data_IF_961802870329
#
_entry.id   IF_961802870329
#
_cell.length_a   1.000
_cell.length_b   1.000
_cell.length_c   1.000
_cell.angle_alpha   90.00
_cell.angle_beta   90.00
_cell.angle_gamma   90.00
#
_symmetry.space_group_name_H-M   'P 1'
#
loop_
_entity.id
_entity.type
_entity.pdbx_description
1 polymer ?
#
# COMPACT_ATOMS: atom_id res chain seq x y z
N UNK A 1 15.37 -6.49 4.87
CA UNK A 1 15.17 -5.63 3.87
C UNK A 1 13.67 -4.91 3.54
N UNK A 2 12.83 -4.98 3.95
CA UNK A 2 11.58 -4.03 3.64
C UNK A 2 11.21 -2.96 4.98
N UNK A 3 12.32 -3.53 5.93
CA UNK A 3 11.81 -3.02 7.18
C UNK A 3 12.71 -1.78 6.88
N UNK A 4 14.09 -1.77 5.96
CA UNK A 4 15.10 -1.12 6.02
C UNK A 4 14.19 0.57 5.02
N UNK A 5 13.42 -0.48 3.99
CA UNK A 5 13.00 1.00 3.10
C UNK A 5 11.92 1.66 3.26
N UNK A 6 11.10 1.30 4.40
CA UNK A 6 10.62 2.39 5.34
C UNK A 6 11.35 2.83 6.32
N UNK A 7 11.94 2.53 7.47
CA UNK A 7 13.28 4.01 7.40
C UNK A 7 13.70 4.86 6.57
N UNK A 8 14.17 4.41 4.87
CA UNK A 8 14.66 5.17 4.29
C UNK A 8 13.68 6.39 3.76
N UNK A 9 12.36 5.95 3.59
CA UNK A 9 11.80 6.96 2.82
C UNK A 9 11.18 7.82 4.17
N UNK A 10 11.20 7.16 5.69
CA UNK A 10 10.37 8.20 6.30
C UNK A 10 11.86 9.30 7.32
N UNK A 11 12.71 9.41 6.96
CA UNK A 11 14.46 9.30 6.55
C UNK A 11 14.74 10.74 5.22
N UNK A 12 14.24 10.01 4.08
CA UNK A 12 14.30 11.15 3.49
C UNK A 12 13.31 12.21 3.14
N UNK A 13 11.85 12.08 3.69
CA UNK A 13 11.14 12.82 3.61
C UNK A 13 10.84 13.63 4.69
N UNK A 14 11.80 13.45 6.12
CA UNK A 14 12.37 14.53 7.36
C UNK A 14 13.41 15.19 6.96
N UNK A 15 14.44 14.68 6.11
CA UNK A 15 15.45 15.55 5.38
C UNK A 15 15.18 16.49 4.66
N UNK A 16 13.82 16.48 3.61
CA UNK A 16 13.04 17.75 2.84
C UNK A 16 12.19 18.52 3.50
N UNK A 17 12.14 18.15 4.92
CA UNK A 17 11.41 19.43 5.43
C UNK A 17 9.78 18.96 5.21
N UNK A 18 9.58 17.71 4.61
CA UNK A 18 8.00 16.98 4.79
C UNK A 18 7.62 15.97 6.05
N UNK A 19 7.41 16.26 7.37
CA UNK A 19 7.52 15.56 8.43
C UNK A 19 6.10 14.51 8.23
N UNK A 20 4.71 14.92 7.43
CA UNK A 20 3.77 14.48 7.40
C UNK A 20 3.96 13.57 6.35
N UNK A 21 4.79 13.60 5.13
CA UNK A 21 4.43 12.82 3.90
C UNK A 21 5.15 11.12 4.23
N UNK A 22 4.44 10.40 4.99
CA UNK A 22 4.97 8.93 6.19
C UNK A 22 4.32 7.82 5.61
N UNK A 23 2.95 7.97 4.85
CA UNK A 23 2.10 7.02 4.89
C UNK A 23 2.27 6.12 3.63
N UNK A 24 2.32 5.13 3.47
CA UNK A 24 2.73 4.33 2.63
C UNK A 24 1.34 3.24 2.02
N UNK A 25 1.98 3.28 0.93
CA UNK A 25 0.40 2.36 0.08
C UNK A 25 0.79 0.88 -0.15
N UNK A 26 0.23 0.02 -0.06
CA UNK A 26 0.90 -1.71 -0.84
C UNK A 26 -0.69 -1.71 -1.28
N UNK A 27 -0.84 -3.27 -1.02
CA UNK A 27 -1.76 -3.58 -2.11
C UNK A 27 -2.45 -4.51 -1.16
N UNK A 28 -4.20 -5.20 -1.42
CA UNK A 28 -4.45 -6.24 -0.78
C UNK A 28 -3.86 -7.27 -1.73
N UNK A 29 -3.57 -8.17 -0.94
CA UNK A 29 -3.04 -9.97 -0.96
C UNK A 29 -1.15 -9.91 -1.38
N UNK A 30 -0.41 -8.30 -1.56
CA UNK A 30 0.57 -8.31 -0.98
C UNK A 30 1.52 -9.63 0.03
N UNK A 31 2.49 -9.28 -0.43
CA UNK A 31 3.14 -10.21 0.63
C UNK A 31 4.86 -9.22 1.05
N UNK A 32 4.92 -8.81 2.41
CA UNK A 32 5.48 -8.19 2.39
C UNK A 32 6.90 -8.00 3.56
N UNK A 33 6.13 -9.53 4.03
CA UNK A 33 7.23 -9.89 5.07
C UNK A 33 6.21 -10.07 6.47
N UNK A 34 6.89 -10.64 7.93
CA UNK A 34 5.72 -10.82 8.66
C UNK A 34 6.47 -10.23 9.99
N UNK A 35 7.00 -9.13 9.99
CA UNK A 35 7.68 -8.49 11.20
C UNK A 35 6.20 -7.62 11.57
N UNK A 36 6.31 -6.34 12.50
CA UNK A 36 5.07 -5.33 12.83
C UNK A 36 5.05 -4.66 11.48
N UNK A 37 5.80 -3.86 10.89
CA UNK A 37 5.71 -3.07 9.74
C UNK A 37 5.46 -3.93 8.66
N UNK A 38 6.40 -4.94 8.38
CA UNK A 38 6.64 -5.66 7.48
C UNK A 38 5.13 -6.09 6.84
N UNK A 39 4.77 -6.70 8.06
CA UNK A 39 3.93 -7.51 8.69
C UNK A 39 2.24 -6.81 8.12
N UNK A 40 2.35 -5.40 8.59
CA UNK A 40 1.22 -4.25 8.19
C UNK A 40 1.27 -4.22 6.56
N UNK A 41 2.57 -3.94 5.98
CA UNK A 41 2.26 -4.10 4.33
C UNK A 41 1.94 -5.01 3.81
N UNK A 42 2.00 -6.37 4.75
CA UNK A 42 0.97 -7.11 4.18
C UNK A 42 -0.19 -7.24 3.51
N UNK A 43 -0.95 -7.87 2.35
CA UNK A 43 -1.92 -7.40 2.66
C UNK A 43 -3.14 -8.73 2.88
N UNK A 44 -2.74 -9.42 3.84
CA UNK A 44 -3.15 -10.70 4.00
C UNK A 44 -3.43 -10.96 4.92
N UNK A 45 -4.93 -11.18 5.40
CA UNK A 45 -5.68 -11.47 6.76
C UNK A 45 -4.56 -12.41 8.17
N UNK A 46 -3.84 -13.57 7.30
CA UNK A 46 -3.43 -14.43 8.50
C UNK A 46 -2.14 -13.83 8.70
N UNK A 47 -1.53 -13.09 8.58
CA UNK A 47 -0.27 -11.72 8.78
C UNK A 47 -0.56 -10.63 10.04
N UNK A 48 -2.13 -10.34 9.88
CA UNK A 48 -2.97 -9.37 11.10
C UNK A 48 -3.64 -10.21 11.48
N UNK A 49 -4.09 -11.24 11.87
CA UNK A 49 -5.46 -11.43 12.84
C UNK A 49 -4.30 -11.72 14.01
N UNK A 50 -5.04 -11.88 14.95
CA UNK A 50 -4.23 -11.60 16.65
C UNK A 50 -3.16 -10.69 16.65
N UNK A 51 -2.75 -9.78 15.75
CA UNK A 51 -1.45 -9.01 16.07
C UNK A 51 -1.66 -7.52 15.73
N UNK A 52 -2.94 -7.29 15.70
CA UNK A 52 -3.51 -5.83 15.81
C UNK A 52 -2.74 -4.87 14.73
N UNK A 53 -2.62 -5.71 13.42
CA UNK A 53 -2.15 -5.41 12.09
C UNK A 53 -3.13 -5.11 11.22
N UNK A 54 -3.09 -3.92 10.49
CA UNK A 54 -2.34 -3.41 9.90
C UNK A 54 -1.69 -1.85 11.13
N UNK A 55 -0.60 -1.75 11.04
CA UNK A 55 -0.45 -0.55 12.13
C UNK A 55 -0.05 0.74 10.51
N UNK A 56 -0.75 2.11 11.60
CA UNK A 56 -0.64 3.12 10.72
C UNK A 56 0.98 3.74 10.53
N UNK A 57 1.17 4.14 9.84
CA UNK A 57 0.60 4.97 8.46
C UNK A 57 0.27 3.79 7.49
N UNK A 58 0.72 2.41 7.29
CA UNK A 58 -0.08 1.76 6.61
C UNK A 58 -1.41 1.66 5.56
N UNK A 59 -1.21 1.45 4.42
CA UNK A 59 -2.95 1.81 3.55
C UNK A 59 -3.00 0.23 2.87
N UNK A 60 -3.52 -0.18 2.47
CA UNK A 60 -3.65 -1.25 1.09
C UNK A 60 -5.33 -0.65 0.40
N UNK A 61 -4.53 -0.34 -1.23
CA UNK A 61 -4.77 -0.12 -2.26
C UNK A 61 -5.73 -1.51 -3.11
N UNK A 62 -6.51 -1.45 -4.40
CA UNK A 62 -6.89 -3.13 -4.60
C UNK A 62 -6.09 -3.83 -4.76
N UNK A 63 -5.94 -5.39 -4.79
CA UNK A 63 -5.37 -6.10 -5.24
C UNK A 63 -5.50 -6.42 -6.81
N UNK A 64 -4.47 -6.01 -7.78
CA UNK A 64 -4.69 -6.46 -9.42
C UNK A 64 -4.74 -7.79 -9.59
N UNK A 65 -5.67 -8.21 -9.22
CA UNK A 65 -5.84 -9.75 -9.71
C UNK A 65 -7.21 -9.68 -10.45
N UNK A 66 -6.63 -9.76 -11.64
CA UNK A 66 -8.23 -9.97 -12.94
C UNK A 66 -8.98 -10.90 -12.94
N UNK A 67 -8.43 -12.45 -12.56
CA UNK A 67 -9.36 -13.12 -12.46
C UNK A 67 -10.05 -13.03 -11.14
N UNK A 68 -9.80 -12.42 -9.91
CA UNK A 68 -10.93 -12.21 -9.17
C UNK A 68 -11.62 -10.99 -9.16
N UNK A 69 -11.82 -10.09 -10.23
CA UNK A 69 -12.05 -8.67 -10.04
C UNK A 69 -13.91 -8.60 -10.34
N UNK A 70 -14.07 -7.70 -9.54
CA UNK A 70 -15.49 -7.56 -8.91
C UNK A 70 -16.45 -7.68 -10.38
N UNK A 71 -16.30 -6.72 -11.47
CA UNK A 71 -16.92 -6.61 -12.61
C UNK A 71 -16.50 -7.34 -13.33
N UNK A 72 -17.15 -8.31 -13.68
CA UNK A 72 -16.39 -9.31 -14.79
C UNK A 72 -16.35 -9.08 -16.16
N UNK A 73 -16.95 -7.81 -16.31
CA UNK A 73 -17.35 -6.91 -17.72
C UNK A 73 -15.97 -6.20 -18.39
N UNK A 74 -15.21 -6.07 -17.37
CA UNK A 74 -14.05 -5.34 -17.75
C UNK A 74 -12.84 -6.15 -18.77
N UNK A 75 -12.43 -5.76 -19.42
CA UNK A 75 -11.26 -6.18 -20.40
C UNK A 75 -9.97 -6.04 -18.86
N UNK A 76 -8.98 -6.70 -19.17
CA UNK A 76 -7.69 -6.46 -18.83
C UNK A 76 -7.27 -5.08 -18.24
N UNK A 77 -7.36 -4.61 -19.57
CA UNK A 77 -6.78 -2.93 -19.74
C UNK A 77 -7.61 -2.36 -18.25
N UNK A 78 -9.03 -2.54 -18.82
CA UNK A 78 -9.80 -1.51 -18.20
C UNK A 78 -9.56 -1.98 -16.62
N UNK A 79 -9.49 -3.14 -16.24
CA UNK A 79 -9.50 -3.39 -15.07
C UNK A 79 -7.86 -2.55 -14.37
N UNK A 80 -7.02 -2.94 -15.12
CA UNK A 80 -5.72 -2.41 -15.16
C UNK A 80 -6.31 -0.78 -14.66
N UNK A 81 -6.89 -0.08 -15.63
CA UNK A 81 -7.05 1.44 -14.98
C UNK A 81 -7.58 1.59 -13.75
N UNK A 82 -8.44 0.58 -13.67
CA UNK A 82 -9.58 0.68 -12.48
C UNK A 82 -8.75 0.79 -11.14
N UNK A 83 -7.60 -0.21 -10.77
CA UNK A 83 -6.54 -0.27 -10.36
C UNK A 83 -6.17 1.38 -10.28
N UNK A 84 -5.70 1.80 -11.35
CA UNK A 84 -4.62 2.85 -11.04
C UNK A 84 -5.57 3.99 -10.55
N UNK A 85 -7.11 4.38 -11.16
CA UNK A 85 -8.18 5.03 -10.56
C UNK A 85 -8.49 4.64 -8.89
N UNK A 86 -8.26 3.97 -8.44
CA UNK A 86 -8.64 3.67 -7.35
C UNK A 86 -7.07 3.86 -6.13
N UNK A 87 -6.40 3.83 -6.59
CA UNK A 87 -5.02 4.42 -6.08
C UNK A 87 -4.82 5.57 -6.01
N UNK A 88 -5.64 6.49 -7.22
CA UNK A 88 -4.94 7.98 -6.87
C UNK A 88 -6.44 8.14 -6.44
N UNK A 89 -7.53 7.98 -6.23
CA UNK A 89 -8.99 8.07 -5.12
C UNK A 89 -7.93 8.17 -4.07
N UNK A 90 -7.24 7.07 -3.51
CA UNK A 90 -6.85 7.29 -2.13
C UNK A 90 -5.72 7.99 -2.06
N UNK A 91 -5.22 8.23 -3.18
CA UNK A 91 -3.98 9.10 -2.33
C UNK A 91 -4.42 10.89 -2.54
N UNK A 92 -5.44 10.58 -3.04
CA UNK A 92 -6.35 12.37 -2.95
C UNK A 92 -7.21 12.49 -1.59
N UNK A 93 -7.70 11.40 -1.42
CA UNK A 93 -8.22 11.25 -0.40
C UNK A 93 -7.93 11.20 1.49
N UNK A 94 -6.26 10.67 0.87
CA UNK A 94 -5.28 10.71 2.44
C UNK A 94 -4.80 12.27 2.34
N UNK A 95 -4.27 12.80 0.89
CA UNK A 95 -3.82 14.12 0.72
C UNK A 95 -2.55 13.75 0.62
N UNK A 96 -2.55 14.19 -0.90
CA UNK A 96 -0.90 13.65 -1.70
C UNK A 96 0.52 13.88 -0.74
N UNK A 97 0.28 14.83 0.39
CA UNK A 97 1.26 15.87 0.92
C UNK A 97 1.53 14.83 1.78
N UNK A 98 1.10 13.37 2.17
CA UNK A 98 0.85 12.85 3.43
C UNK A 98 1.62 11.52 2.97
N UNK A 99 1.31 10.90 1.50
CA UNK A 99 1.65 9.93 1.28
C UNK A 99 3.10 9.61 0.88
N UNK A 100 4.09 8.55 1.08
CA UNK A 100 5.69 9.09 0.70
C UNK A 100 5.70 7.69 -0.13
N UNK A 101 5.18 6.84 -0.08
CA UNK A 101 5.64 5.02 -1.06
C UNK A 101 4.69 4.70 -1.32
N UNK A 102 4.67 3.97 -2.61
CA UNK A 102 3.67 2.52 -3.01
C UNK A 102 5.15 1.50 -2.73
N UNK A 103 4.74 0.70 -2.21
CA UNK A 103 5.02 -0.69 -2.47
C UNK A 103 4.28 -1.87 -2.96
N UNK A 104 4.90 -2.81 -4.15
CA UNK A 104 4.72 -3.74 -4.87
C UNK A 104 5.35 -4.80 -5.64
N UNK A 105 5.41 -6.13 -5.02
CA UNK A 105 5.83 -6.87 -6.45
C UNK A 105 5.75 -6.71 -7.70
N UNK A 106 6.38 -7.23 -8.80
CA UNK A 106 5.86 -6.97 -10.33
C UNK A 106 4.66 -8.22 -10.39
#
# INVERSE_FOLDING_TARGET
ANETNIKLIWYYNNVLGRPEKKKIISRWRGYHGSGIMTGSLTGLDLFHNAFDLPRAPVLHTEAPYYFRRADRSLSEEQFSQHCADKLEEMILAEGPDTVAAFIGEP
#
